data_IF_673887856675
#
_entry.id   IF_673887856675
#
_cell.length_a   1.000
_cell.length_b   1.000
_cell.length_c   1.000
_cell.angle_alpha   90.00
_cell.angle_beta   90.00
_cell.angle_gamma   90.00
#
_symmetry.space_group_name_H-M   'P 1'
#
loop_
_entity.id
_entity.type
_entity.pdbx_description
1 polymer ?
#
# COMPACT_ATOMS: atom_id res chain seq x y z
N UNK A 1 5.03 37.15 4.49
CA UNK A 1 5.04 35.81 4.94
C UNK A 1 4.36 35.51 3.55
N UNK A 2 4.45 35.16 2.58
CA UNK A 2 3.74 34.35 1.68
C UNK A 2 4.14 33.16 1.79
N UNK A 3 2.31 32.73 2.33
CA UNK A 3 1.78 31.41 2.48
C UNK A 3 1.91 30.90 0.99
N UNK A 4 2.96 29.84 0.50
CA UNK A 4 2.81 29.06 -0.68
C UNK A 4 1.20 28.53 -0.65
N UNK A 5 0.86 28.60 -2.46
CA UNK A 5 0.03 27.93 -2.16
C UNK A 5 -0.22 25.87 -1.94
N UNK A 6 -1.10 25.54 -1.49
CA UNK A 6 -0.69 24.04 -1.00
C UNK A 6 -0.08 23.31 -3.05
N UNK A 7 1.16 22.53 -2.89
CA UNK A 7 1.38 21.73 -3.90
C UNK A 7 0.55 21.14 -4.68
N UNK A 8 0.27 21.32 -5.68
CA UNK A 8 -1.07 20.15 -6.52
C UNK A 8 -0.47 18.83 -6.05
N UNK A 9 -2.00 18.08 -5.59
CA UNK A 9 -1.72 16.65 -5.26
C UNK A 9 -1.44 16.26 -6.41
N UNK A 10 -0.07 14.71 -6.00
CA UNK A 10 0.72 13.97 -6.75
C UNK A 10 -0.32 12.97 -7.30
N UNK A 11 -1.62 13.45 -7.49
CA UNK A 11 -2.38 12.64 -8.36
C UNK A 11 -2.30 12.32 -10.06
N UNK A 12 -1.96 11.07 -10.47
CA UNK A 12 -2.44 11.01 -11.92
C UNK A 12 -3.61 10.84 -12.51
N UNK A 13 -4.24 11.50 -13.01
CA UNK A 13 -5.58 11.34 -13.56
C UNK A 13 -5.88 10.40 -14.32
N UNK A 14 -5.19 10.01 -15.28
CA UNK A 14 -5.12 9.14 -16.24
C UNK A 14 -4.95 7.41 -15.42
N UNK A 15 -4.18 7.69 -13.68
CA UNK A 15 -4.41 5.91 -13.06
C UNK A 15 -5.88 6.20 -12.55
N UNK A 16 -6.15 7.41 -11.82
CA UNK A 16 -7.70 7.24 -11.24
C UNK A 16 -8.53 6.87 -12.24
N UNK A 17 -8.35 7.19 -13.31
CA UNK A 17 -9.92 6.56 -14.50
C UNK A 17 -9.37 5.39 -14.79
N UNK A 18 -7.95 4.72 -14.75
CA UNK A 18 -8.20 3.28 -14.55
C UNK A 18 -8.55 2.58 -13.69
N UNK A 19 -8.14 2.71 -12.26
CA UNK A 19 -8.95 2.02 -11.52
C UNK A 19 -10.32 2.23 -11.29
N UNK A 20 -11.04 3.13 -11.45
CA UNK A 20 -12.49 3.32 -11.87
C UNK A 20 -13.21 2.41 -12.02
N UNK A 21 -12.54 1.94 -13.50
CA UNK A 21 -13.14 0.80 -14.65
C UNK A 21 -13.19 -0.89 -13.62
N UNK A 22 -11.93 -0.85 -12.75
CA UNK A 22 -12.15 -1.96 -12.22
C UNK A 22 -12.60 -2.23 -10.76
N UNK A 23 -12.84 -1.36 -10.10
CA UNK A 23 -13.47 -1.02 -8.70
C UNK A 23 -14.56 -2.06 -8.31
N UNK A 24 -15.02 -2.45 -8.87
CA UNK A 24 -16.58 -3.38 -8.74
C UNK A 24 -15.76 -4.67 -8.46
N UNK A 25 -14.75 -5.21 -8.99
CA UNK A 25 -14.02 -6.42 -9.08
C UNK A 25 -13.20 -6.33 -8.25
N UNK A 26 -13.22 -5.46 -7.35
CA UNK A 26 -11.82 -5.29 -5.87
C UNK A 26 -11.98 -6.75 -4.99
N UNK A 27 -12.87 -7.26 -4.76
CA UNK A 27 -13.63 -9.00 -4.22
C UNK A 27 -13.63 -9.71 -4.78
N UNK A 28 -13.67 -9.74 -6.31
CA UNK A 28 -13.38 -10.80 -7.06
C UNK A 28 -12.24 -11.48 -6.81
N UNK A 29 -12.22 -12.60 -5.63
CA UNK A 29 -11.01 -13.13 -5.67
C UNK A 29 -10.67 -14.44 -6.68
N UNK A 30 -10.77 -14.41 -7.94
CA UNK A 30 -10.75 -15.52 -8.83
C UNK A 30 -10.75 -14.05 -9.93
N UNK A 31 -10.77 -12.63 -10.03
CA UNK A 31 -11.09 -11.77 -10.86
C UNK A 31 -9.48 -11.15 -11.39
N UNK A 32 -9.10 -9.89 -11.60
CA UNK A 32 -8.44 -8.86 -12.08
C UNK A 32 -7.44 -8.87 -10.78
N UNK A 33 -7.83 -8.93 -9.66
CA UNK A 33 -7.05 -8.60 -8.27
C UNK A 33 -6.64 -10.30 -7.60
N UNK A 34 -6.80 -11.05 -8.13
CA UNK A 34 -6.80 -12.76 -7.52
C UNK A 34 -5.38 -12.75 -6.47
N UNK A 35 -4.32 -12.30 -7.57
CA UNK A 35 -2.96 -11.54 -7.11
C UNK A 35 -2.74 -11.03 -5.53
N UNK A 36 -3.49 -9.80 -5.89
CA UNK A 36 -3.40 -9.26 -4.32
C UNK A 36 -4.40 -9.94 -2.96
N UNK A 37 -5.45 -10.55 -3.37
CA UNK A 37 -6.33 -11.70 -2.69
C UNK A 37 -5.02 -12.81 -1.59
N UNK A 38 -4.49 -13.29 -2.54
CA UNK A 38 -3.44 -14.18 -2.44
C UNK A 38 -2.09 -13.80 -1.69
N UNK A 39 -1.60 -12.83 -2.14
CA UNK A 39 -0.99 -11.71 -1.47
C UNK A 39 -0.99 -11.34 -0.26
N UNK A 40 -2.16 -11.00 -0.09
CA UNK A 40 -2.42 -10.12 1.04
C UNK A 40 -2.36 -11.08 3.08
N UNK A 41 -2.64 -11.94 2.50
CA UNK A 41 -2.50 -13.46 3.72
C UNK A 41 -0.75 -12.85 3.92
N UNK A 42 -0.24 -12.92 2.94
CA UNK A 42 1.43 -13.31 3.52
C UNK A 42 1.51 -11.97 4.08
N UNK A 43 1.76 -10.79 3.21
CA UNK A 43 1.89 -9.18 3.41
C UNK A 43 1.00 -9.01 4.77
N UNK A 44 0.08 -9.43 5.21
CA UNK A 44 -0.57 -8.73 6.56
C UNK A 44 0.58 -9.80 7.83
N UNK A 45 0.57 -10.78 7.18
CA UNK A 45 1.57 -11.61 8.39
C UNK A 45 2.93 -10.74 8.28
N UNK A 46 3.62 -10.23 7.73
CA UNK A 46 4.95 -9.63 7.96
C UNK A 46 4.80 -7.62 8.40
N UNK A 47 3.71 -7.13 7.93
CA UNK A 47 3.37 -6.46 8.63
C UNK A 47 2.95 -6.04 10.13
N UNK A 48 2.12 -7.55 10.20
CA UNK A 48 2.05 -7.72 11.72
C UNK A 48 2.88 -7.47 12.55
N UNK A 49 4.07 -8.54 12.15
CA UNK A 49 5.33 -8.82 12.86
C UNK A 49 5.83 -7.38 12.85
N UNK A 50 6.51 -6.92 11.87
CA UNK A 50 6.78 -5.93 12.33
C UNK A 50 6.25 -4.48 13.17
N UNK A 51 5.31 -4.59 13.52
CA UNK A 51 4.26 -3.61 13.88
C UNK A 51 4.43 -4.53 15.15
N UNK A 52 4.07 -5.65 15.63
CA UNK A 52 3.95 -5.74 17.03
C UNK A 52 5.85 -5.47 17.55
N UNK A 53 7.28 -5.58 16.74
CA UNK A 53 8.05 -5.73 17.12
C UNK A 53 8.65 -4.28 17.44
N UNK A 54 8.08 -3.28 16.66
CA UNK A 54 8.32 -1.63 16.67
C UNK A 54 7.47 -1.30 18.24
N UNK A 55 6.26 -1.77 18.58
CA UNK A 55 5.27 -1.41 19.32
C UNK A 55 5.72 -2.28 20.60
N UNK A 56 6.76 -3.37 20.94
CA UNK A 56 6.46 -4.04 22.15
C UNK A 56 5.29 -4.95 22.14
N UNK A 57 4.82 -5.28 21.30
CA UNK A 57 3.42 -6.38 21.79
C UNK A 57 3.75 -7.43 21.02
N UNK A 58 3.18 -8.69 21.63
CA UNK A 58 2.90 -10.15 21.63
C UNK A 58 2.10 -10.30 20.22
N UNK A 59 2.66 -10.47 19.55
CA UNK A 59 2.30 -11.08 17.90
C UNK A 59 1.26 -12.14 17.86
N UNK A 60 1.30 -13.14 19.02
CA UNK A 60 0.21 -14.27 19.12
C UNK A 60 -0.69 -14.31 19.81
N UNK A 61 -1.20 -13.06 20.34
CA UNK A 61 -2.59 -12.46 20.98
C UNK A 61 -3.62 -12.55 19.68
N UNK A 62 -5.17 -12.71 20.46
CA UNK A 62 -6.03 -12.59 19.40
C UNK A 62 -5.94 -11.20 18.09
N UNK A 63 -6.09 -10.24 19.31
CA UNK A 63 -5.90 -8.87 18.46
C UNK A 63 -4.33 -7.92 18.76
N UNK A 64 -3.52 -8.32 18.06
CA UNK A 64 -2.13 -8.08 17.85
C UNK A 64 -1.80 -6.83 18.16
N UNK A 65 -3.08 -5.80 17.20
CA UNK A 65 -3.03 -4.80 16.64
C UNK A 65 -3.87 -3.77 17.38
N UNK A 66 -4.60 -4.09 18.34
CA UNK A 66 -5.39 -3.56 19.37
C UNK A 66 -4.70 -2.03 19.60
N UNK A 67 -5.71 -0.94 19.87
CA UNK A 67 -5.13 0.46 20.42
C UNK A 67 -4.17 0.83 18.85
N UNK A 68 -3.62 0.28 18.27
CA UNK A 68 -2.78 1.16 16.77
C UNK A 68 -3.76 1.66 16.04
N UNK A 69 -3.29 3.19 15.82
CA UNK A 69 -3.69 3.81 14.90
C UNK A 69 -3.25 4.08 13.32
N UNK A 70 -3.71 3.01 12.06
CA UNK A 70 -2.79 2.89 11.07
C UNK A 70 -3.84 3.36 9.93
N UNK A 71 -2.70 3.94 9.49
CA UNK A 71 -3.05 4.65 8.01
C UNK A 71 -2.97 3.73 6.51
N UNK A 72 -3.79 3.29 5.79
CA UNK A 72 -3.77 2.36 4.43
C UNK A 72 -3.85 3.45 3.29
N UNK A 73 -2.88 4.13 2.60
CA UNK A 73 -3.03 5.41 1.64
C UNK A 73 -2.99 3.98 0.35
N UNK A 74 -3.89 4.62 -0.33
CA UNK A 74 -4.36 3.80 -2.10
C UNK A 74 -5.36 2.51 -1.18
N UNK A 75 -5.76 2.46 -0.45
CA UNK A 75 -6.41 1.54 0.19
C UNK A 75 -7.49 0.40 -0.76
N UNK A 76 -7.78 0.73 -2.08
CA UNK A 76 -8.41 0.46 -3.05
C UNK A 76 -9.74 0.21 -2.22
N UNK A 77 -10.33 -1.08 -2.62
CA UNK A 77 -11.28 -1.67 -2.00
C UNK A 77 -11.40 -2.74 -0.62
N UNK A 78 -10.16 -2.23 0.09
CA UNK A 78 -10.22 -2.25 1.50
C UNK A 78 -9.61 -3.45 1.95
N UNK A 79 -9.03 -4.49 0.97
CA UNK A 79 -8.80 -5.78 0.99
C UNK A 79 -8.04 -5.82 2.47
N UNK A 80 -6.61 -5.08 2.41
CA UNK A 80 -5.78 -4.40 3.66
C UNK A 80 -6.31 -4.34 4.89
N UNK A 81 -6.66 -2.94 4.41
CA UNK A 81 -7.22 -2.43 5.47
C UNK A 81 -8.16 -3.52 6.15
N UNK A 82 -8.76 -4.15 5.79
CA UNK A 82 -10.60 -5.49 7.06
C UNK A 82 -9.42 -5.80 7.30
N UNK A 83 -8.20 -6.54 6.53
CA UNK A 83 -7.23 -7.61 7.69
C UNK A 83 -6.36 -6.76 8.68
N UNK A 84 -6.45 -5.79 8.79
CA UNK A 84 -5.53 -4.81 10.06
C UNK A 84 -6.59 -4.69 10.56
N UNK A 85 -7.99 -4.52 10.71
CA UNK A 85 -9.16 -4.13 11.36
C UNK A 85 -9.14 -5.52 12.25
N UNK A 86 -9.41 -6.47 11.33
CA UNK A 86 -9.43 -7.99 12.04
C UNK A 86 -8.54 -8.24 13.37
N UNK A 87 -7.17 -7.57 12.87
CA UNK A 87 -6.43 -7.81 14.04
C UNK A 87 -6.50 -6.97 15.49
N UNK A 88 -7.28 -6.17 15.34
CA UNK A 88 -7.69 -5.15 16.33
C UNK A 88 -7.54 -3.51 15.99
N UNK A 89 -6.53 -3.12 14.82
CA UNK A 89 -6.30 -1.97 14.56
C UNK A 89 -7.56 -1.20 14.31
N UNK A 90 -7.50 -0.09 14.57
CA UNK A 90 -7.99 1.49 14.58
C UNK A 90 -7.33 1.61 12.72
N UNK A 91 -7.99 1.63 11.94
CA UNK A 91 -7.80 1.49 10.36
C UNK A 91 -8.17 2.69 9.41
N UNK A 92 -7.86 3.83 9.12
CA UNK A 92 -8.25 5.01 8.07
C UNK A 92 -7.96 4.33 6.89
N UNK A 93 -8.49 4.48 6.12
CA UNK A 93 -7.95 4.01 4.62
C UNK A 93 -8.68 5.42 4.01
N UNK A 94 -7.46 5.65 3.19
CA UNK A 94 -7.89 6.47 2.20
C UNK A 94 -7.41 6.20 0.60
N UNK A 95 -7.87 6.52 -0.80
CA UNK A 95 -8.03 6.11 -1.92
C UNK A 95 -8.45 7.90 -2.37
N UNK A 96 -7.67 8.17 -3.76
CA UNK A 96 -8.56 8.99 -4.44
C UNK A 96 -9.48 8.78 -5.39
N UNK A 97 -9.94 7.74 -5.71
CA UNK A 97 -10.99 7.03 -6.48
C UNK A 97 -12.00 6.66 -5.50
N UNK A 98 -13.33 7.64 -5.74
CA UNK A 98 -14.48 7.39 -4.84
C UNK A 98 -15.24 5.89 -5.06
N UNK A 99 -14.85 5.37 -6.30
CA UNK A 99 -15.87 4.13 -6.27
C UNK A 99 -14.72 2.84 -5.39
N UNK A 100 -13.49 3.07 -5.65
CA UNK A 100 -12.66 2.78 -4.45
C UNK A 100 -13.13 2.19 -3.49
N UNK A 101 -13.44 3.36 -2.72
CA UNK A 101 -14.01 4.07 -1.11
C UNK A 101 -15.21 3.72 -1.21
N UNK A 102 -16.71 3.25 -2.03
CA UNK A 102 -17.74 3.51 -2.03
C UNK A 102 -17.75 1.40 -1.77
N UNK A 103 -17.00 0.77 -2.66
CA UNK A 103 -17.11 -0.69 -2.71
C UNK A 103 -16.30 -1.21 -1.10
N UNK A 104 -15.23 -0.27 -0.63
CA UNK A 104 -14.97 -0.99 0.63
C UNK A 104 -15.23 -0.14 1.65
N UNK A 105 -16.02 0.62 1.89
CA UNK A 105 -17.35 0.94 2.63
C UNK A 105 -18.56 -0.06 3.06
N UNK A 106 -18.96 -0.60 1.57
CA UNK A 106 -20.17 -1.51 1.20
C UNK A 106 -19.24 -2.73 1.76
N UNK A 107 -18.10 -3.65 1.38
CA UNK A 107 -17.75 -4.67 1.85
C UNK A 107 -17.33 -4.52 3.53
N UNK A 108 -17.31 -3.92 4.22
CA UNK A 108 -16.57 -3.50 5.65
C UNK A 108 -18.29 -4.16 6.10
N UNK A 109 -18.91 -3.08 5.68
CA UNK A 109 -20.43 -2.70 6.43
C UNK A 109 -20.65 -4.36 6.54
N UNK A 110 -20.90 -5.39 5.38
CA UNK A 110 -21.15 -6.53 5.27
C UNK A 110 -20.49 -7.73 6.13
N UNK A 111 -19.26 -6.69 6.22
CA UNK A 111 -18.78 -7.69 7.13
C UNK A 111 -18.35 -7.63 8.65
N UNK A 112 -19.41 -6.35 9.03
CA UNK A 112 -19.35 -6.07 10.07
C UNK A 112 -18.18 -5.44 10.68
N UNK A 113 -17.70 -4.78 10.07
CA UNK A 113 -16.24 -4.36 10.63
C UNK A 113 -16.42 -2.65 10.33
N UNK A 114 -16.06 -2.20 11.98
CA UNK A 114 -15.98 -0.20 11.73
C UNK A 114 -14.39 0.21 11.04
N UNK A 115 -14.80 0.50 10.18
CA UNK A 115 -13.12 0.87 9.62
C UNK A 115 -13.65 2.71 9.03
N UNK A 116 -12.65 3.62 9.05
CA UNK A 116 -12.93 4.87 8.83
C UNK A 116 -12.30 4.96 7.08
N UNK A 117 -13.21 4.98 6.12
CA UNK A 117 -13.03 4.89 4.72
C UNK A 117 -13.16 6.38 3.81
N UNK A 118 -12.22 6.98 3.48
CA UNK A 118 -12.19 8.54 3.15
C UNK A 118 -11.80 8.78 1.70
N UNK A 119 -12.51 9.14 0.91
CA UNK A 119 -12.19 10.01 -0.40
C UNK A 119 -10.81 11.12 -0.05
N UNK A 120 -9.44 11.05 -0.21
CA UNK A 120 -8.70 11.68 0.36
C UNK A 120 -7.37 11.31 -0.25
N UNK A 121 -6.49 11.99 -0.41
CA UNK A 121 -5.17 12.17 -0.47
C UNK A 121 -4.44 12.40 0.25
N UNK A 122 -3.03 11.93 0.98
CA UNK A 122 -1.97 11.91 1.71
C UNK A 122 -1.97 13.04 1.92
N UNK A 123 -1.41 14.51 1.10
CA UNK A 123 -1.57 15.89 0.91
C UNK A 123 -2.71 16.16 2.39
N UNK A 124 -3.88 15.67 1.80
CA UNK A 124 -5.21 16.60 2.47
C UNK A 124 -4.98 16.06 4.15
N UNK A 125 -4.90 14.64 4.70
CA UNK A 125 -4.71 14.29 6.02
C UNK A 125 -3.84 15.22 6.18
N UNK A 126 -2.57 15.10 5.59
CA UNK A 126 -1.36 16.06 6.65
C UNK A 126 -1.87 17.68 7.17
N UNK A 127 -2.28 18.16 5.90
CA UNK A 127 -3.41 19.37 5.88
C UNK A 127 -3.71 19.28 7.09
N UNK A 128 -4.30 18.25 7.36
CA UNK A 128 -4.84 18.51 8.42
C UNK A 128 -4.22 17.73 9.84
N UNK A 129 -3.31 17.60 9.46
CA UNK A 129 -2.25 18.01 10.99
C UNK A 129 -2.65 15.77 11.40
N UNK A 130 -3.30 15.42 11.08
CA UNK A 130 -3.39 13.68 11.32
C UNK A 130 -1.95 13.25 11.37
N UNK A 131 -1.52 12.56 12.67
CA UNK A 131 -0.92 11.56 12.57
C UNK A 131 -1.40 9.93 13.39
N UNK A 132 -0.81 8.94 12.37
CA UNK A 132 -0.64 7.89 12.82
C UNK A 132 0.39 6.88 13.74
N UNK A 133 0.12 5.96 14.14
CA UNK A 133 1.69 4.85 14.92
C UNK A 133 2.10 4.19 13.45
N UNK A 134 1.34 3.70 12.55
CA UNK A 134 2.07 3.15 11.34
C UNK A 134 0.96 3.72 10.01
N UNK A 135 1.78 4.58 9.28
CA UNK A 135 1.10 4.24 7.71
C UNK A 135 2.12 3.20 6.76
N UNK A 136 0.97 2.92 5.74
CA UNK A 136 1.25 1.78 4.95
C UNK A 136 1.06 2.42 3.36
N UNK A 137 1.91 2.39 2.40
CA UNK A 137 2.09 2.55 1.14
C UNK A 137 2.08 1.45 0.12
N UNK A 138 1.23 0.63 0.02
CA UNK A 138 1.45 -1.18 -0.57
C UNK A 138 0.62 -0.54 -2.29
N UNK A 139 2.15 -0.83 -2.84
CA UNK A 139 2.08 -0.35 -4.60
C UNK A 139 0.84 0.81 -4.87
N UNK A 140 1.66 1.89 -4.07
CA UNK A 140 1.04 3.18 -4.32
C UNK A 140 2.52 4.28 -5.27
N UNK A 141 3.67 3.61 -4.46
CA UNK A 141 4.19 4.96 -4.82
C UNK A 141 4.86 4.87 -6.18
N UNK A 142 4.55 3.96 -6.96
CA UNK A 142 4.58 4.10 -8.49
C UNK A 142 3.64 4.81 -9.17
N UNK A 143 2.81 4.65 -8.64
CA UNK A 143 1.21 5.88 -9.29
C UNK A 143 1.44 7.32 -9.06
N UNK A 144 2.19 7.59 -8.77
CA UNK A 144 2.75 8.96 -7.45
C UNK A 144 3.32 9.65 -8.99
N UNK A 145 2.76 11.03 -9.32
CA UNK A 145 3.54 12.20 -10.28
C UNK A 145 4.77 12.40 -9.40
N UNK A 146 4.81 12.72 -8.23
CA UNK A 146 5.92 13.58 -7.82
C UNK A 146 6.19 12.52 -6.46
N UNK A 147 7.38 11.66 -6.70
CA UNK A 147 7.70 10.69 -5.54
C UNK A 147 8.50 11.39 -4.18
N UNK A 148 9.43 12.46 -4.57
CA UNK A 148 9.93 12.82 -3.15
C UNK A 148 9.14 13.81 -2.40
N UNK A 149 8.17 14.86 -3.28
CA UNK A 149 6.83 15.09 -2.57
C UNK A 149 6.40 14.64 -1.65
N UNK A 150 5.84 13.23 -2.68
CA UNK A 150 4.79 12.22 -2.05
C UNK A 150 5.25 11.89 -0.92
N UNK A 151 6.24 11.04 -0.68
CA UNK A 151 7.24 10.22 0.44
C UNK A 151 7.58 11.34 1.57
N UNK A 152 7.71 12.75 1.62
CA UNK A 152 7.61 13.40 2.46
C UNK A 152 6.52 14.38 3.66
N UNK A 153 5.63 14.03 2.24
CA UNK A 153 3.98 14.10 3.31
C UNK A 153 3.54 12.88 4.04
N UNK A 154 4.09 11.51 3.31
CA UNK A 154 3.48 10.90 3.82
C UNK A 154 4.29 11.05 4.92
N UNK A 155 5.65 10.95 5.41
CA UNK A 155 6.50 10.96 6.37
C UNK A 155 5.82 11.77 7.63
N UNK A 156 5.02 13.13 7.23
CA UNK A 156 4.35 14.12 8.21
C UNK A 156 2.93 13.28 9.13
N UNK A 157 2.63 12.40 8.22
CA UNK A 157 1.61 11.31 8.75
C UNK A 157 1.66 10.54 9.52
N UNK A 158 3.16 10.41 9.39
CA UNK A 158 3.87 9.19 11.17
C UNK A 158 4.10 10.07 12.05
N UNK A 159 3.45 9.64 13.25
CA UNK A 159 3.80 10.07 14.63
C UNK A 159 5.18 9.69 14.63
N UNK A 160 5.74 10.80 15.42
CA UNK A 160 7.41 9.96 16.64
C UNK A 160 7.10 9.01 16.86
N UNK A 161 8.61 8.31 16.52
CA UNK A 161 8.70 6.85 16.96
C UNK A 161 7.47 5.75 16.47
N UNK A 162 6.53 6.14 15.07
CA UNK A 162 5.96 5.51 14.82
C UNK A 162 6.61 4.69 13.51
N UNK A 163 6.11 3.90 12.43
CA UNK A 163 6.59 3.26 11.75
C UNK A 163 6.14 3.27 9.78
N UNK A 164 6.71 3.79 8.86
CA UNK A 164 6.49 3.48 7.54
C UNK A 164 6.73 1.95 7.23
N UNK A 165 5.62 1.42 6.39
CA UNK A 165 5.91 0.39 5.20
C UNK A 165 5.26 1.04 3.81
N UNK A 166 6.16 0.23 3.04
CA UNK A 166 6.45 0.59 1.47
C UNK A 166 6.51 -0.81 0.98
N UNK A 167 5.95 -1.11 0.06
CA UNK A 167 5.61 -2.00 -1.00
C UNK A 167 5.62 -1.29 -2.61
N UNK A 168 6.39 -2.05 -3.10
CA UNK A 168 6.46 -1.79 -4.46
C UNK A 168 7.28 -2.38 -5.53
N UNK A 169 6.86 -2.46 -7.06
CA UNK A 169 7.45 -3.74 -7.41
C UNK A 169 8.86 -2.45 -8.17
N UNK A 170 10.16 -3.63 -7.53
CA UNK A 170 11.27 -2.54 -7.71
C UNK A 170 12.20 -2.72 -9.42
N UNK A 171 12.49 -1.32 -9.98
CA UNK A 171 12.77 -1.02 -10.89
C UNK A 171 13.71 -1.88 -11.58
N UNK A 172 13.51 -3.46 -12.21
CA UNK A 172 14.93 -4.11 -12.61
C UNK A 172 14.53 -4.64 -14.07
N UNK A 173 15.48 -5.37 -14.24
CA UNK A 173 15.11 -6.03 -15.44
C UNK A 173 14.37 -7.23 -15.33
N UNK A 174 14.77 -7.83 -14.57
CA UNK A 174 13.81 -9.17 -13.80
C UNK A 174 12.62 -8.84 -13.25
N UNK A 175 12.42 -7.29 -12.81
CA UNK A 175 10.86 -7.31 -12.62
C UNK A 175 10.06 -6.90 -13.68
N UNK A 176 10.68 -6.44 -14.74
CA UNK A 176 10.35 -5.75 -16.31
C UNK A 176 9.72 -7.49 -17.11
N UNK A 177 10.78 -8.26 -17.19
CA UNK A 177 10.22 -9.68 -17.54
C UNK A 177 9.57 -10.34 -16.90
N UNK A 178 9.62 -10.37 -15.40
CA UNK A 178 8.33 -11.60 -14.73
C UNK A 178 6.88 -10.51 -14.41
N UNK A 179 7.35 -9.49 -13.83
CA UNK A 179 5.98 -8.56 -13.79
C UNK A 179 5.30 -8.04 -14.76
N UNK A 180 5.80 -7.45 -15.67
CA UNK A 180 5.07 -6.58 -16.61
C UNK A 180 5.21 -7.86 -18.15
N UNK A 181 6.23 -8.39 -18.82
CA UNK A 181 6.35 -9.37 -20.01
C UNK A 181 5.48 -10.89 -19.17
N UNK A 182 5.76 -11.11 -18.13
CA UNK A 182 5.16 -12.18 -17.52
C UNK A 182 4.14 -12.53 -16.86
N UNK A 183 3.74 -10.94 -16.37
CA UNK A 183 2.19 -11.62 -15.70
C UNK A 183 1.18 -11.10 -16.31
N UNK A 184 1.65 -9.81 -16.75
CA UNK A 184 0.59 -9.10 -18.22
C UNK A 184 0.29 -9.31 -19.20
N UNK A 185 1.52 -10.01 -20.03
CA UNK A 185 1.41 -10.08 -21.20
C UNK A 185 1.30 -11.92 -21.45
N UNK A 186 2.19 -12.38 -20.91
CA UNK A 186 2.27 -13.82 -21.27
C UNK A 186 0.76 -14.27 -20.24
N UNK A 187 0.99 -14.48 -18.93
CA UNK A 187 0.30 -15.50 -18.36
C UNK A 187 -1.55 -14.68 -17.85
N UNK A 188 -1.30 -13.74 -18.38
CA UNK A 188 -2.89 -12.99 -18.23
C UNK A 188 -3.26 -12.48 -16.99
N UNK A 189 -2.42 -12.63 -15.86
CA UNK A 189 -2.87 -12.63 -14.44
C UNK A 189 -2.96 -11.17 -14.19
N UNK A 190 -2.90 -10.21 -14.54
CA UNK A 190 -3.16 -8.56 -14.81
C UNK A 190 -3.41 -8.41 -16.10
N UNK A 191 -4.34 -7.10 -15.12
CA UNK A 191 -4.64 -6.07 -16.54
C UNK A 191 -3.78 -5.85 -17.28
N UNK A 192 -3.61 -5.98 -18.90
CA UNK A 192 -2.20 -4.87 -20.15
C UNK A 192 -2.35 -3.72 -19.13
N UNK A 193 -1.11 -3.12 -19.28
CA UNK A 193 -0.76 -1.64 -18.75
C UNK A 193 -0.85 -1.24 -17.84
N UNK A 194 -0.91 -1.90 -16.42
CA UNK A 194 -1.07 -2.03 -15.18
C UNK A 194 0.42 -1.62 -14.63
N UNK A 195 1.79 -2.08 -15.05
CA UNK A 195 2.74 -1.73 -14.88
C UNK A 195 3.74 -1.17 -15.91
N UNK A 196 3.73 0.31 -15.77
CA UNK A 196 5.11 1.14 -16.30
C UNK A 196 6.21 0.98 -15.90
N UNK A 197 7.23 0.61 -16.71
CA UNK A 197 8.53 0.12 -16.21
C UNK A 197 9.41 1.59 -15.70
N UNK A 198 9.27 3.01 -16.30
CA UNK A 198 9.11 4.32 -15.84
C UNK A 198 9.08 4.48 -14.53
N UNK A 199 7.99 3.90 -13.92
CA UNK A 199 7.24 4.36 -12.80
C UNK A 199 7.41 3.52 -12.09
N UNK A 200 8.28 2.53 -12.24
CA UNK A 200 8.70 1.47 -10.98
C UNK A 200 9.35 2.19 -10.45
N UNK A 201 9.63 1.45 -9.09
CA UNK A 201 10.50 2.26 -7.91
C UNK A 201 11.77 1.20 -6.97
N UNK A 202 12.95 2.66 -6.98
CA UNK A 202 13.86 1.94 -6.24
C UNK A 202 13.54 1.60 -5.10
N UNK A 203 14.08 0.89 -4.00
CA UNK A 203 13.99 0.72 -2.54
C UNK A 203 14.91 2.13 -2.33
N UNK A 204 16.00 2.65 -2.71
CA UNK A 204 17.21 3.71 -2.76
C UNK A 204 16.28 4.52 -2.58
N UNK A 205 15.50 4.93 -3.51
CA UNK A 205 14.57 5.95 -4.20
C UNK A 205 13.39 6.36 -2.88
N UNK A 206 13.12 5.38 -2.39
CA UNK A 206 12.12 5.38 -1.14
C UNK A 206 12.37 6.03 -0.03
N UNK A 207 14.03 5.50 -0.01
CA UNK A 207 14.67 5.50 1.44
C UNK A 207 15.33 7.06 1.59
N UNK A 208 15.79 7.39 0.51
CA UNK A 208 16.38 8.70 -0.04
C UNK A 208 14.93 10.08 0.26
N UNK A 209 13.69 9.70 -0.54
CA UNK A 209 12.71 10.76 -0.45
C UNK A 209 11.77 10.58 0.68
N UNK A 210 12.08 9.67 2.04
CA UNK A 210 11.78 9.66 3.14
C UNK A 210 12.84 10.31 3.95
N UNK A 211 14.31 10.27 3.84
CA UNK A 211 15.32 10.93 4.90
C UNK A 211 15.35 10.98 6.09
N UNK A 212 15.75 12.30 6.82
CA UNK A 212 15.88 12.33 7.83
C UNK A 212 14.34 13.26 8.51
N UNK A 213 13.77 12.43 9.83
CA UNK A 213 14.35 11.53 10.45
C UNK A 213 14.13 9.89 10.52
N UNK A 214 13.85 9.67 9.16
CA UNK A 214 13.70 8.01 9.22
C UNK A 214 14.69 7.53 8.83
N UNK A 215 14.58 5.90 9.46
CA UNK A 215 15.88 5.30 9.44
C UNK A 215 15.15 3.66 8.94
N UNK A 216 15.72 2.99 7.80
CA UNK A 216 15.75 1.84 7.31
C UNK A 216 15.58 0.93 8.17
N UNK A 217 14.61 -0.47 8.70
CA UNK A 217 14.68 -1.12 10.16
C UNK A 217 14.98 -2.48 9.39
N UNK A 218 14.00 -2.85 8.26
CA UNK A 218 14.20 -3.65 7.22
C UNK A 218 14.11 -3.59 6.00
N UNK A 219 14.21 -4.44 5.23
CA UNK A 219 14.28 -4.49 4.26
C UNK A 219 13.96 -6.06 3.39
N UNK A 220 13.02 -6.42 2.83
CA UNK A 220 13.01 -8.00 2.29
C UNK A 220 12.66 -7.96 0.73
N UNK A 221 12.78 -8.58 -0.34
CA UNK A 221 11.79 -8.84 -1.56
C UNK A 221 11.18 -10.18 -1.26
N UNK A 222 10.07 -10.04 -2.10
CA UNK A 222 9.17 -11.73 -2.25
C UNK A 222 9.23 -12.33 -3.50
N UNK A 223 9.09 -13.36 -3.66
CA UNK A 223 9.24 -14.41 -5.02
C UNK A 223 8.08 -15.31 -5.02
N UNK A 224 7.29 -14.68 -6.32
CA UNK A 224 6.26 -16.12 -6.35
C UNK A 224 6.84 -17.44 -7.01
N UNK A 225 6.49 -18.09 -6.47
CA UNK A 225 6.41 -19.85 -7.37
C UNK A 225 5.46 -20.03 -8.74
N UNK A 226 6.00 -20.18 -9.93
CA UNK A 226 5.13 -19.86 -10.63
C UNK A 226 4.56 -21.59 -10.60
N UNK A 227 4.57 -22.55 -10.03
CA UNK A 227 4.28 -23.45 -10.33
C UNK A 227 3.11 -23.74 -8.51
N UNK A 228 3.00 -23.27 -7.84
CA UNK A 228 2.34 -23.51 -6.85
C UNK A 228 1.54 -22.02 -6.58
N UNK A 229 1.66 -20.46 -7.04
CA UNK A 229 1.52 -19.65 -7.04
C UNK A 229 1.76 -19.14 -5.16
N UNK A 230 2.68 -19.73 -4.47
CA UNK A 230 3.28 -19.65 -3.30
C UNK A 230 4.01 -18.18 -3.20
N UNK A 231 3.85 -17.41 -2.35
CA UNK A 231 4.97 -16.23 -1.84
C UNK A 231 5.86 -16.28 -1.21
N UNK A 232 7.35 -16.73 -1.22
CA UNK A 232 8.17 -16.79 -0.17
C UNK A 232 9.55 -15.32 -0.22
N UNK A 233 9.49 -14.56 1.29
CA UNK A 233 10.34 -13.59 1.83
C UNK A 233 12.02 -14.11 0.91
N UNK A 234 12.57 -13.77 0.23
CA UNK A 234 14.16 -13.00 -0.48
C UNK A 234 14.74 -12.00 -0.15
N UNK A 235 15.92 -12.40 0.25
CA UNK A 235 17.58 -11.27 0.12
C UNK A 235 17.83 -10.47 -1.06
N UNK A 236 16.79 -10.97 -2.39
CA UNK A 236 17.15 -10.94 -3.59
C UNK A 236 16.01 -9.87 -4.01
N UNK A 237 16.29 -8.31 -3.86
CA UNK A 237 15.65 -7.59 -4.18
C UNK A 237 14.99 -7.14 -6.20
N UNK A 238 14.78 -8.09 -6.66
CA UNK A 238 14.92 -8.18 -8.27
C UNK A 238 13.51 -7.60 -8.60
N UNK A 239 12.56 -8.41 -7.97
CA UNK A 239 11.12 -7.52 -8.50
C UNK A 239 10.99 -6.79 -7.28
N UNK A 240 10.62 -7.39 -6.15
CA UNK A 240 9.69 -6.16 -5.22
C UNK A 240 11.33 -6.23 -3.64
#
# INVERSE_FOLDING_TARGET
MTTQPPSAPSIDPDEVAHFEKLAHRWWDAEGPFWPLHRFNAFRVGYIRLHLCQAFGIDPNTEQPLAGLRLLDIGCGGGILSESLARLGAQVTGVDVVGKNIRVAELHALGSGLDLDYRLASAEALAAGGEQFDAVLNMEVVEHVQDLPAFLSVCGTLVRPGGLMVVATINRTWVAFLIAILGAEYVLGWMPKGTHHWRKLVKPTEVTAGLGAPFALIHRTGVRINPFNRGFHYTRYLGVN
#
